data_IF_217036404553
#
_entry.id   IF_217036404553
#
_cell.length_a   1.000
_cell.length_b   1.000
_cell.length_c   1.000
_cell.angle_alpha   90.00
_cell.angle_beta   90.00
_cell.angle_gamma   90.00
#
_symmetry.space_group_name_H-M   'P 1'
#
loop_
_entity.id
_entity.type
_entity.pdbx_description
1 polymer ?
#
# COMPACT_ATOMS: atom_id res chain seq x y z
N UNK A 1 1.55 3.55 15.19
CA UNK A 1 0.52 3.84 14.23
C UNK A 1 0.87 2.63 13.02
N UNK A 2 -0.04 2.11 12.65
CA UNK A 2 0.06 0.99 11.58
C UNK A 2 -0.09 1.15 10.25
N UNK A 3 0.38 1.06 8.88
CA UNK A 3 0.06 1.26 7.92
C UNK A 3 0.02 -0.14 7.04
N UNK A 4 -1.12 -0.99 6.95
CA UNK A 4 -1.78 -2.08 6.45
C UNK A 4 -1.62 -2.40 4.66
N UNK A 5 -0.67 -3.02 4.22
CA UNK A 5 -0.48 -3.14 3.04
C UNK A 5 -1.10 -4.84 2.50
N UNK A 6 -2.54 -5.03 2.13
CA UNK A 6 -3.33 -6.22 1.87
C UNK A 6 -3.03 -6.42 0.05
N UNK A 7 -2.59 -7.52 -0.08
CA UNK A 7 -3.23 -7.84 -1.52
C UNK A 7 -4.43 -8.76 -2.14
N UNK A 8 -5.43 -8.12 -2.43
CA UNK A 8 -6.47 -8.66 -2.90
C UNK A 8 -6.60 -9.41 -4.38
N UNK A 9 -5.68 -9.40 -4.66
CA UNK A 9 -6.09 -9.70 -6.03
C UNK A 9 -6.29 -11.19 -6.57
N UNK A 10 -6.87 -10.75 -7.46
CA UNK A 10 -7.94 -12.18 -8.11
C UNK A 10 -7.10 -12.85 -9.71
N UNK A 11 -6.86 -14.31 -9.40
CA UNK A 11 -6.46 -14.53 -10.18
C UNK A 11 -7.57 -15.10 -11.36
N UNK A 12 -7.92 -14.80 -12.67
CA UNK A 12 -8.96 -15.45 -13.64
C UNK A 12 -8.07 -16.06 -14.53
N UNK A 13 -8.45 -18.12 -14.46
CA UNK A 13 -8.27 -19.07 -15.12
C UNK A 13 -8.16 -19.09 -16.54
N UNK A 14 -9.86 -18.71 -16.61
CA UNK A 14 -10.23 -18.28 -18.02
C UNK A 14 -9.50 -17.54 -18.64
N UNK A 15 -9.06 -16.48 -18.44
CA UNK A 15 -8.23 -15.20 -19.35
C UNK A 15 -6.74 -15.51 -19.10
N UNK A 16 -6.41 -15.63 -18.06
CA UNK A 16 -4.80 -15.86 -18.13
C UNK A 16 -4.64 -14.21 -17.08
N UNK A 17 -5.28 -13.89 -16.86
CA UNK A 17 -5.17 -12.54 -16.34
C UNK A 17 -5.09 -12.01 -14.61
N UNK A 18 -4.34 -11.27 -14.02
CA UNK A 18 -4.20 -11.39 -12.64
C UNK A 18 -4.98 -9.67 -12.71
N UNK A 19 -6.26 -9.83 -11.90
CA UNK A 19 -6.57 -8.65 -11.54
C UNK A 19 -5.79 -8.43 -10.64
N UNK A 20 -4.52 -6.53 -10.23
CA UNK A 20 -4.15 -6.76 -9.29
C UNK A 20 -4.94 -5.68 -8.28
N UNK A 21 -5.26 -6.02 -7.22
CA UNK A 21 -6.10 -5.14 -6.33
C UNK A 21 -5.67 -4.94 -4.96
N UNK A 22 -4.78 -4.19 -5.26
CA UNK A 22 -3.88 -4.23 -3.37
C UNK A 22 -4.50 -2.88 -2.95
N UNK A 23 -4.73 -3.45 -0.92
CA UNK A 23 -5.19 -1.72 -0.52
C UNK A 23 -3.71 -1.43 0.37
N UNK A 24 -4.00 -0.06 0.32
CA UNK A 24 -3.10 0.10 2.05
C UNK A 24 -4.16 1.35 2.88
N UNK A 25 -3.77 0.88 4.00
CA UNK A 25 -4.80 0.85 5.26
C UNK A 25 -3.89 1.79 6.33
N UNK A 26 -4.15 2.47 7.00
CA UNK A 26 -3.62 3.43 7.84
C UNK A 26 -4.56 4.48 8.97
N UNK A 27 -5.18 4.04 9.52
CA UNK A 27 -6.26 4.31 10.54
C UNK A 27 -7.56 4.42 9.81
N UNK A 28 -8.50 5.21 9.52
CA UNK A 28 -9.35 5.54 8.58
C UNK A 28 -8.90 6.18 7.28
N UNK A 29 -7.92 6.00 6.91
CA UNK A 29 -7.39 6.52 5.39
C UNK A 29 -6.66 5.14 4.49
N UNK A 30 -7.61 5.04 3.25
CA UNK A 30 -7.42 4.08 2.49
C UNK A 30 -6.93 4.45 1.07
N UNK A 31 -5.79 4.10 0.59
CA UNK A 31 -5.96 3.85 -1.41
C UNK A 31 -5.65 2.45 -1.81
N UNK A 32 -6.41 2.58 -2.85
CA UNK A 32 -6.28 1.41 -3.77
C UNK A 32 -5.57 1.55 -4.66
N UNK A 33 -4.70 0.40 -5.05
CA UNK A 33 -3.99 0.31 -6.25
C UNK A 33 -4.18 -1.08 -6.92
N UNK A 34 -4.94 -0.45 -8.23
CA UNK A 34 -5.60 -1.46 -8.96
C UNK A 34 -5.24 -0.61 -10.37
N UNK A 35 -5.56 -1.10 -11.34
CA UNK A 35 -5.74 -0.55 -12.67
C UNK A 35 -6.81 0.35 -13.37
N UNK A 36 -7.72 0.28 -12.28
CA UNK A 36 -8.65 1.20 -12.36
C UNK A 36 -8.94 2.76 -11.17
N UNK A 37 -8.13 2.50 -10.22
CA UNK A 37 -7.65 3.40 -9.29
C UNK A 37 -7.55 4.79 -9.70
N UNK A 38 -8.09 5.46 -9.70
CA UNK A 38 -7.86 7.09 -10.20
C UNK A 38 -7.17 7.88 -8.75
N UNK A 39 -6.87 6.76 -8.00
CA UNK A 39 -5.52 7.80 -6.82
C UNK A 39 -4.64 6.88 -6.79
N UNK A 40 -4.16 5.70 -7.53
CA UNK A 40 -2.64 5.11 -7.89
C UNK A 40 -2.11 6.22 -8.46
N UNK A 41 -1.71 7.18 -8.30
CA UNK A 41 -0.85 8.08 -9.07
C UNK A 41 0.09 8.95 -8.23
N UNK A 42 1.06 9.67 -8.91
CA UNK A 42 1.58 10.93 -8.33
C UNK A 42 0.91 11.49 -6.70
N UNK A 43 -0.37 11.86 -7.21
CA UNK A 43 -1.06 13.36 -6.48
C UNK A 43 -1.71 12.57 -5.59
N UNK A 44 -2.37 11.35 -6.09
CA UNK A 44 -3.14 10.93 -5.00
C UNK A 44 -2.21 10.40 -4.06
N UNK A 45 -0.92 9.10 -4.06
CA UNK A 45 -0.18 8.75 -3.14
C UNK A 45 0.28 9.88 -2.28
N UNK A 46 0.81 11.27 -3.08
CA UNK A 46 1.14 12.30 -2.08
C UNK A 46 0.06 12.80 -0.89
N UNK A 47 -1.15 12.78 -1.68
CA UNK A 47 -2.35 13.56 -0.89
C UNK A 47 -2.57 12.17 0.54
N UNK A 48 -2.12 10.92 0.11
CA UNK A 48 -2.76 9.86 1.06
C UNK A 48 -1.15 10.20 2.13
N UNK A 49 0.20 10.39 1.70
CA UNK A 49 1.48 10.01 2.46
C UNK A 49 0.99 11.19 3.98
N UNK A 50 0.50 12.57 2.76
CA UNK A 50 0.37 13.89 3.46
C UNK A 50 -0.30 13.69 4.96
N UNK A 51 -1.85 12.77 4.16
CA UNK A 51 -3.00 12.29 5.13
C UNK A 51 -2.84 11.72 6.72
N UNK A 52 -1.97 10.70 6.01
CA UNK A 52 -1.46 9.80 7.31
C UNK A 52 -0.41 10.34 8.25
N UNK A 53 0.57 11.28 7.53
CA UNK A 53 1.46 11.93 8.36
C UNK A 53 1.17 13.16 9.37
N UNK A 54 -0.25 13.67 9.07
CA UNK A 54 -0.69 14.27 9.56
C UNK A 54 -2.01 14.22 10.68
N UNK A 55 -2.11 12.98 10.39
CA UNK A 55 -2.71 11.91 11.44
C UNK A 55 -2.13 11.50 12.86
N UNK A 56 -0.70 11.35 12.66
CA UNK A 56 0.03 10.53 13.61
C UNK A 56 0.30 11.87 14.64
N UNK A 57 0.32 11.20 16.25
CA UNK A 57 0.62 12.07 16.95
C UNK A 57 1.53 12.12 17.69
N UNK A 58 2.57 13.41 17.57
CA UNK A 58 3.80 13.81 17.80
C UNK A 58 4.61 12.73 18.87
N UNK A 59 5.44 12.57 18.20
CA UNK A 59 6.64 11.34 19.07
C UNK A 59 6.12 9.71 18.89
N UNK A 60 4.72 9.61 18.39
CA UNK A 60 4.61 8.14 17.30
C UNK A 60 5.22 7.73 16.18
N UNK A 61 5.33 6.47 16.16
CA UNK A 61 6.12 5.89 15.14
C UNK A 61 5.32 5.01 13.94
N UNK A 62 5.78 5.06 12.52
CA UNK A 62 4.65 3.65 11.85
C UNK A 62 5.37 2.59 12.00
N UNK A 63 4.67 1.50 11.62
CA UNK A 63 5.11 -0.18 11.22
C UNK A 63 4.34 -0.39 10.07
N UNK A 64 5.18 -1.17 9.53
CA UNK A 64 4.32 -1.94 8.13
C UNK A 64 4.07 -2.96 8.54
N UNK A 65 2.47 -3.36 8.54
CA UNK A 65 1.52 -4.72 8.39
C UNK A 65 0.89 -4.87 6.58
N UNK A 66 2.17 -6.35 6.51
CA UNK A 66 2.16 -6.80 5.33
C UNK A 66 0.97 -7.87 5.24
N UNK A 67 -0.02 -8.12 4.21
CA UNK A 67 -0.92 -9.58 4.23
C UNK A 67 -0.81 -9.30 2.29
N UNK A 68 -0.12 -10.24 2.53
CA UNK A 68 -0.09 -11.14 1.19
C UNK A 68 -0.83 -12.22 0.79
N UNK A 69 -1.41 -12.81 -0.65
CA UNK A 69 -2.08 -13.36 -1.07
C UNK A 69 -1.41 -14.78 -1.51
N UNK A 70 -1.74 -15.59 -0.72
CA UNK A 70 -0.97 -17.12 -1.43
C UNK A 70 -1.28 -17.32 -2.66
N UNK A 71 -2.15 -17.22 -3.28
CA UNK A 71 -2.39 -17.90 -4.69
C UNK A 71 -2.32 -17.10 -5.74
N UNK A 72 -0.97 -15.67 -5.76
CA UNK A 72 -0.46 -14.63 -6.38
C UNK A 72 0.50 -15.35 -7.84
N UNK A 73 0.21 -14.51 -8.61
CA UNK A 73 1.41 -15.04 -10.06
C UNK A 73 2.30 -13.42 -9.57
N UNK A 74 3.51 -13.78 -10.51
CA UNK A 74 4.34 -13.01 -10.41
C UNK A 74 4.22 -11.62 -10.72
N UNK A 75 3.27 -10.98 -11.25
CA UNK A 75 3.03 -9.84 -11.86
C UNK A 75 2.28 -8.74 -10.31
N UNK A 76 1.21 -9.62 -9.64
CA UNK A 76 0.76 -9.27 -8.51
C UNK A 76 1.74 -9.39 -7.60
N UNK A 77 2.96 -10.19 -7.71
CA UNK A 77 3.42 -10.30 -6.37
C UNK A 77 4.83 -8.88 -6.85
N UNK A 78 4.82 -8.88 -7.63
CA UNK A 78 6.08 -7.78 -8.21
C UNK A 78 5.35 -6.31 -7.87
N UNK A 79 4.10 -5.71 -8.43
CA UNK A 79 3.20 -4.99 -7.58
C UNK A 79 2.90 -4.39 -6.19
N UNK A 80 2.71 -5.42 -5.54
CA UNK A 80 2.69 -5.81 -4.08
C UNK A 80 4.11 -5.37 -3.25
N UNK A 81 5.31 -5.79 -4.19
CA UNK A 81 6.32 -5.78 -3.10
C UNK A 81 7.09 -4.38 -3.51
N UNK A 82 6.72 -3.74 -4.88
CA UNK A 82 6.98 -2.23 -4.88
C UNK A 82 6.15 -1.56 -4.03
N UNK A 83 4.91 -2.01 -3.84
CA UNK A 83 4.10 -0.78 -3.32
C UNK A 83 4.50 -1.15 -1.27
N UNK A 84 4.91 -2.16 -0.90
CA UNK A 84 5.62 -2.21 -0.05
C UNK A 84 6.97 -1.90 0.11
N UNK A 85 7.84 -1.92 -0.43
CA UNK A 85 9.05 -0.74 -1.10
C UNK A 85 9.35 0.57 -0.56
N UNK A 86 8.05 1.29 -1.43
CA UNK A 86 7.34 2.75 -1.54
C UNK A 86 6.95 3.04 0.02
N UNK A 87 6.44 2.21 0.88
CA UNK A 87 5.90 2.76 1.94
C UNK A 87 6.59 2.67 3.19
N UNK A 88 7.52 1.50 3.06
CA UNK A 88 8.67 0.59 3.99
C UNK A 88 9.83 1.94 3.86
N UNK A 89 9.97 2.82 2.81
CA UNK A 89 11.26 4.40 2.77
C UNK A 89 10.17 5.40 3.19
N UNK A 90 9.24 5.80 3.01
CA UNK A 90 8.30 6.04 3.82
C UNK A 90 8.32 6.13 5.08
N UNK A 91 8.11 5.19 5.97
CA UNK A 91 8.19 4.97 7.16
C UNK A 91 9.64 5.05 7.61
N UNK A 92 10.25 4.66 7.56
CA UNK A 92 11.89 4.68 7.49
C UNK A 92 12.54 6.16 7.31
N UNK A 93 12.31 6.94 6.27
CA UNK A 93 12.04 8.55 6.65
C UNK A 93 11.30 8.62 8.04
N UNK A 94 10.25 8.68 8.12
CA UNK A 94 9.43 9.38 9.19
C UNK A 94 10.02 9.25 10.13
N UNK A 95 10.11 7.88 10.57
CA UNK A 95 10.95 7.75 12.17
C UNK A 95 11.79 7.79 12.31
N UNK A 96 13.09 8.22 11.28
CA UNK A 96 14.02 9.13 11.87
C UNK A 96 14.14 10.44 12.09
N UNK A 97 12.92 11.03 11.33
CA UNK A 97 12.92 12.13 12.59
C UNK A 97 12.06 12.73 13.11
N UNK A 98 11.48 11.80 13.97
CA UNK A 98 10.72 11.71 15.06
C UNK A 98 12.01 10.49 16.23
#
# INVERSE_FOLDING_TARGET
>A
MKIKIVDSSLFNSETNQTDFNIYVECGKHKIEVSKNSEKWNNDGINDFLTSIAVAIPDGDKFEIEKKENDDKKAESLNVFNYVCELFQSFVDEYNKQV
#
